data_IF_852161599287
#
_entry.id   IF_852161599287
#
_cell.length_a   1.000
_cell.length_b   1.000
_cell.length_c   1.000
_cell.angle_alpha   90.00
_cell.angle_beta   90.00
_cell.angle_gamma   90.00
#
_symmetry.space_group_name_H-M   'P 1'
#
loop_
_entity.id
_entity.type
_entity.pdbx_description
1 polymer ?
#
# COMPACT_ATOMS: atom_id res chain seq x y z
N UNK A 1 13.14 17.45 4.17
CA UNK A 1 11.37 17.95 4.23
C UNK A 1 10.46 16.89 4.69
N UNK A 2 10.01 16.69 5.57
CA UNK A 2 9.65 16.01 5.89
C UNK A 2 7.88 15.72 5.97
N UNK A 3 7.70 14.51 5.47
CA UNK A 3 6.22 14.29 5.30
C UNK A 3 5.08 14.45 6.46
N UNK A 4 4.10 15.14 6.58
CA UNK A 4 3.57 15.38 8.01
C UNK A 4 2.66 13.73 8.09
N UNK A 5 3.01 13.05 9.06
CA UNK A 5 2.62 11.78 9.79
C UNK A 5 1.04 12.12 10.08
N UNK A 6 -0.20 13.10 9.24
CA UNK A 6 -1.17 12.80 9.95
C UNK A 6 -1.86 11.38 9.62
N UNK A 7 -1.00 10.28 8.62
CA UNK A 7 -1.46 8.44 9.07
C UNK A 7 -1.89 8.54 10.46
N UNK A 8 -1.17 9.10 11.37
CA UNK A 8 -0.92 8.55 12.27
C UNK A 8 -2.69 8.99 13.11
N UNK A 9 -3.68 9.80 12.62
CA UNK A 9 -4.97 9.98 13.05
C UNK A 9 -6.11 8.79 12.33
N UNK A 10 -5.35 8.20 11.70
CA UNK A 10 -6.06 7.30 11.30
C UNK A 10 -6.75 6.16 11.83
N UNK A 11 -8.03 5.64 12.21
CA UNK A 11 -8.61 4.83 12.93
C UNK A 11 -7.94 3.40 12.67
N UNK A 12 -7.47 2.77 11.90
CA UNK A 12 -5.98 1.78 11.29
C UNK A 12 -4.80 2.05 11.95
N UNK A 13 -5.06 3.40 12.62
CA UNK A 13 -3.34 3.58 13.23
C UNK A 13 -3.88 3.25 14.59
N UNK A 14 -4.57 3.70 15.52
CA UNK A 14 -5.41 3.23 16.41
C UNK A 14 -5.44 1.85 16.80
N UNK A 15 -5.70 1.51 15.93
CA UNK A 15 -5.89 -0.48 16.01
C UNK A 15 -4.72 -1.37 15.71
N UNK A 16 -3.11 -0.31 15.60
CA UNK A 16 -1.81 -1.05 15.07
C UNK A 16 -1.62 -1.89 14.04
N UNK A 17 -2.80 -1.66 13.32
CA UNK A 17 -3.14 -1.75 12.05
C UNK A 17 -1.98 -1.14 10.51
N UNK A 18 -1.50 0.13 10.91
CA UNK A 18 -0.86 0.46 10.00
C UNK A 18 0.70 0.55 10.36
N UNK A 19 1.87 0.01 9.78
CA UNK A 19 3.13 0.26 10.08
C UNK A 19 3.74 1.23 9.06
N UNK A 20 5.12 1.47 9.64
CA UNK A 20 6.39 1.91 8.59
C UNK A 20 6.87 1.12 7.76
N UNK A 21 6.73 0.86 6.32
CA UNK A 21 7.77 -0.42 5.60
C UNK A 21 8.69 0.40 4.76
N UNK A 22 10.11 -0.43 4.65
CA UNK A 22 10.69 -0.19 3.36
C UNK A 22 10.06 0.01 2.31
N UNK A 23 10.20 1.29 1.36
CA UNK A 23 9.62 2.08 0.21
C UNK A 23 10.52 1.03 -0.63
N UNK A 24 11.50 0.61 -0.64
CA UNK A 24 11.91 -0.75 -1.64
C UNK A 24 10.97 -1.86 -1.52
N UNK A 25 10.56 -2.78 0.09
CA UNK A 25 9.65 -3.68 -0.39
C UNK A 25 8.40 -3.40 -0.73
N UNK A 26 7.81 -2.39 -0.44
CA UNK A 26 6.88 -2.00 -1.32
C UNK A 26 6.55 -1.14 -2.88
N UNK A 27 8.00 -0.85 -3.18
CA UNK A 27 8.21 -0.85 -4.55
C UNK A 27 8.56 -2.03 -5.78
N UNK A 28 8.52 -3.31 -4.77
CA UNK A 28 9.04 -4.45 -5.50
C UNK A 28 7.43 -4.53 -6.84
N UNK A 29 6.39 -4.31 -5.63
CA UNK A 29 4.90 -4.59 -5.84
C UNK A 29 3.64 -3.74 -6.50
N UNK A 30 4.99 -2.36 -7.04
CA UNK A 30 3.67 -1.35 -7.45
C UNK A 30 3.00 -1.60 -8.92
N UNK A 31 2.41 -1.03 -9.47
CA UNK A 31 1.78 -0.93 -10.71
C UNK A 31 2.39 -0.06 -11.51
N UNK A 32 3.02 -0.68 -12.95
CA UNK A 32 4.11 -0.14 -13.86
C UNK A 32 2.93 0.14 -14.83
N UNK A 33 2.17 0.30 -14.87
CA UNK A 33 0.62 0.63 -16.03
C UNK A 33 -0.07 2.07 -14.88
N UNK A 34 0.98 2.46 -14.44
CA UNK A 34 -0.13 4.42 -14.18
C UNK A 34 -0.11 4.83 -14.70
N UNK A 35 -1.12 5.77 -14.72
CA UNK A 35 -0.88 7.18 -15.74
C UNK A 35 -0.37 7.85 -14.96
N UNK A 36 0.56 8.79 -15.98
CA UNK A 36 1.32 10.60 -15.16
C UNK A 36 0.77 10.86 -14.45
N UNK A 37 -0.75 11.23 -14.13
CA UNK A 37 -1.44 11.70 -13.38
C UNK A 37 -2.10 10.83 -12.66
N UNK A 38 -2.23 11.94 -11.14
CA UNK A 38 -3.10 10.95 -9.96
C UNK A 38 -4.33 11.67 -9.70
N UNK A 39 -5.27 11.39 -8.73
CA UNK A 39 -6.67 11.77 -8.61
C UNK A 39 -6.24 12.04 -7.00
N UNK A 40 -6.39 12.98 -6.68
CA UNK A 40 -6.79 13.71 -4.89
C UNK A 40 -7.94 13.54 -4.19
N UNK A 41 -8.14 13.05 -3.25
CA UNK A 41 -9.31 12.60 -2.66
C UNK A 41 -10.29 13.45 -2.69
N UNK A 42 -10.09 14.75 -3.59
CA UNK A 42 -11.23 15.64 -4.04
C UNK A 42 -11.87 15.41 -5.16
N UNK A 43 -11.02 14.56 -5.85
CA UNK A 43 -11.24 14.34 -7.56
C UNK A 43 -10.55 15.11 -8.45
N UNK A 44 -9.76 15.86 -7.77
CA UNK A 44 -8.66 16.84 -8.72
C UNK A 44 -7.54 16.33 -8.90
N UNK A 45 -7.56 15.86 -10.12
CA UNK A 45 -6.57 15.01 -11.46
C UNK A 45 -4.86 16.14 -11.24
N UNK A 46 -3.98 15.13 -10.97
CA UNK A 46 -3.12 16.70 -10.85
C UNK A 46 -2.31 15.76 -10.67
N UNK A 47 -0.40 16.12 -11.78
CA UNK A 47 0.76 15.49 -12.34
C UNK A 47 1.02 14.93 -10.98
N UNK A 48 2.40 14.13 -11.22
CA UNK A 48 3.48 13.81 -10.41
C UNK A 48 3.83 14.50 -9.08
N UNK A 49 4.30 15.94 -9.91
CA UNK A 49 5.19 16.58 -9.15
C UNK A 49 4.37 17.52 -8.09
N UNK A 50 3.06 17.90 -8.69
CA UNK A 50 2.10 18.19 -8.00
C UNK A 50 1.37 17.81 -7.12
N UNK A 51 1.71 16.09 -7.06
CA UNK A 51 1.20 15.06 -5.69
C UNK A 51 2.18 14.82 -4.93
N UNK A 52 3.40 14.80 -5.22
CA UNK A 52 4.42 15.35 -3.80
C UNK A 52 4.18 16.53 -3.25
N UNK A 53 4.25 17.84 -3.95
CA UNK A 53 4.09 19.23 -3.29
C UNK A 53 2.94 19.03 -2.57
N UNK A 54 1.88 18.35 -2.68
CA UNK A 54 0.67 18.37 -1.68
C UNK A 54 0.69 17.12 -1.01
N UNK A 55 1.72 16.45 -0.84
CA UNK A 55 1.55 15.25 0.46
C UNK A 55 2.58 16.13 1.36
N UNK A 56 3.63 17.06 0.98
CA UNK A 56 4.54 17.86 1.48
C UNK A 56 3.75 18.88 2.19
N UNK A 57 2.93 19.32 2.02
CA UNK A 57 1.76 20.39 2.39
C UNK A 57 0.52 19.82 3.08
N UNK A 58 0.45 18.96 2.82
CA UNK A 58 -1.33 18.27 3.78
C UNK A 58 -0.27 17.09 4.79
N UNK A 59 0.16 16.21 3.97
CA UNK A 59 0.63 15.03 4.60
C UNK A 59 -0.13 13.82 4.10
N UNK A 60 0.33 12.67 4.60
CA UNK A 60 -0.33 11.66 3.95
C UNK A 60 -1.27 11.21 4.79
N UNK A 61 -2.42 10.90 4.93
CA UNK A 61 -3.89 10.73 5.94
C UNK A 61 -3.77 9.20 5.37
N UNK A 62 -4.37 8.75 4.51
CA UNK A 62 -4.21 7.33 4.14
C UNK A 62 -3.14 6.53 4.18
N UNK A 63 -2.66 5.43 4.58
CA UNK A 63 -1.57 4.91 4.25
C UNK A 63 -1.70 3.99 2.92
N UNK A 64 -0.86 3.58 2.50
CA UNK A 64 -0.56 2.26 1.37
C UNK A 64 -1.50 0.94 1.57
N UNK A 65 -1.99 0.59 0.53
CA UNK A 65 -3.07 -1.06 0.87
C UNK A 65 -2.59 -1.61 0.03
N UNK A 66 -1.51 -2.70 1.19
CA UNK A 66 -1.55 -4.05 0.27
C UNK A 66 -2.85 -4.74 0.24
N UNK A 67 -3.34 -5.69 -0.64
CA UNK A 67 -4.21 -6.49 -0.78
C UNK A 67 -3.51 -7.94 -0.67
N UNK A 68 -4.65 -8.74 0.04
CA UNK A 68 -3.86 -10.16 0.16
C UNK A 68 -5.30 -10.92 -0.35
N UNK A 69 -5.12 -12.17 -0.75
CA UNK A 69 -6.29 -13.25 -1.49
C UNK A 69 -5.43 -14.06 -0.79
N UNK A 70 -6.85 -14.97 0.00
CA UNK A 70 -6.41 -16.16 0.74
C UNK A 70 -6.95 -17.52 -0.43
N UNK A 71 -7.78 -17.38 -1.18
CA UNK A 71 -7.86 -18.79 -1.42
C UNK A 71 -7.10 -18.48 -2.71
N UNK A 72 -6.80 -18.04 -3.38
CA UNK A 72 -5.86 -17.97 -4.49
C UNK A 72 -4.42 -17.56 -4.49
N UNK A 73 -3.97 -17.02 -3.37
CA UNK A 73 -2.79 -16.80 -2.60
C UNK A 73 -1.92 -15.66 -3.02
N UNK A 74 -3.03 -14.61 -3.96
CA UNK A 74 -2.15 -13.41 -4.88
C UNK A 74 -2.30 -12.22 -3.77
N UNK A 75 -1.16 -11.31 -4.02
CA UNK A 75 -1.29 -10.09 -3.10
C UNK A 75 -0.75 -9.45 -4.15
N UNK A 76 -1.10 -8.02 -4.05
CA UNK A 76 -0.98 -6.61 -4.94
C UNK A 76 -0.71 -5.19 -4.00
N UNK A 77 0.07 -4.40 -4.48
CA UNK A 77 -0.27 -2.86 -4.41
C UNK A 77 -2.22 -2.52 -4.31
N UNK A 78 -2.81 -2.58 -4.09
CA UNK A 78 -4.20 -2.19 -4.03
C UNK A 78 -4.16 -0.11 -4.14
N UNK A 79 -4.13 0.12 -3.18
CA UNK A 79 -4.11 1.75 -3.29
C UNK A 79 -2.39 1.80 -2.95
N UNK A 80 -2.41 3.60 -3.66
CA UNK A 80 -0.86 4.41 -3.57
C UNK A 80 0.09 3.63 -4.38
N UNK A 81 -0.34 3.31 -5.84
CA UNK A 81 0.73 3.09 -6.75
C UNK A 81 1.12 4.59 -7.30
N UNK A 82 0.62 5.36 -7.34
CA UNK A 82 1.23 6.92 -7.44
C UNK A 82 2.08 7.47 -6.42
N UNK A 83 1.28 7.72 -5.53
CA UNK A 83 2.06 7.56 -3.94
C UNK A 83 3.72 7.38 -3.87
N UNK A 84 4.15 5.79 -4.54
CA UNK A 84 5.14 4.92 -4.03
C UNK A 84 5.82 5.68 -4.98
N UNK A 85 5.58 5.69 -6.13
CA UNK A 85 6.39 6.67 -6.98
C UNK A 85 6.99 7.79 -6.89
N UNK A 86 6.14 8.22 -6.31
CA UNK A 86 6.84 9.64 -5.97
C UNK A 86 8.03 9.28 -4.37
N UNK A 87 7.57 8.36 -3.71
CA UNK A 87 8.56 8.29 -2.58
C UNK A 87 9.83 7.81 -2.67
N UNK A 88 9.66 6.77 -4.23
CA UNK A 88 10.90 6.13 -4.34
C UNK A 88 11.71 6.87 -5.10
N UNK A 89 10.96 7.95 -6.04
CA UNK A 89 11.64 9.15 -6.38
C UNK A 89 12.43 10.46 -5.78
N UNK A 90 11.47 10.70 -4.78
CA UNK A 90 12.63 11.37 -3.72
C UNK A 90 12.98 11.05 -2.58
N UNK A 91 13.15 9.56 -2.49
CA UNK A 91 14.16 8.93 -1.96
C UNK A 91 13.93 8.87 -0.36
N UNK A 92 12.07 8.82 -0.52
CA UNK A 92 11.78 8.65 1.03
C UNK A 92 12.01 7.08 1.64
N UNK A 93 12.33 6.62 2.71
CA UNK A 93 12.95 5.36 3.08
C UNK A 93 11.65 4.63 3.87
N UNK A 94 10.72 4.70 4.44
CA UNK A 94 10.00 4.30 5.24
C UNK A 94 8.46 5.11 5.03
N UNK A 95 7.38 4.24 4.49
CA UNK A 95 5.85 4.66 4.45
C UNK A 95 5.02 3.90 4.61
N UNK A 96 4.03 4.55 5.36
CA UNK A 96 3.15 3.93 6.25
C UNK A 96 2.00 3.14 5.36
N UNK A 97 1.92 1.56 5.82
CA UNK A 97 0.85 0.63 4.71
C UNK A 97 0.43 -0.13 5.86
N UNK A 98 -1.03 -0.22 5.58
CA UNK A 98 -1.97 -1.43 6.22
C UNK A 98 -2.06 -2.97 5.13
N UNK A 99 -2.23 -4.15 5.63
CA UNK A 99 -2.80 -5.15 4.46
C UNK A 99 -4.54 -5.36 4.70
N UNK A 100 -4.81 -4.99 3.91
CA UNK A 100 -6.53 -5.89 3.41
C UNK A 100 -6.48 -7.08 3.01
N UNK A 101 -6.92 -7.94 3.58
CA UNK A 101 -7.49 -9.33 3.64
C UNK A 101 -8.65 -9.73 2.73
N UNK A 102 -8.60 -10.18 1.93
CA UNK A 102 -10.14 -10.54 0.83
C UNK A 102 -9.54 -12.40 1.08
N UNK A 103 -11.09 -12.58 0.52
CA UNK A 103 -11.17 -14.12 0.23
C UNK A 103 -10.18 -14.14 -1.31
N UNK A 104 -10.50 -13.30 -2.31
CA UNK A 104 -9.66 -13.35 -3.53
C UNK A 104 -8.96 -12.14 -3.81
N UNK A 105 -8.08 -12.32 -4.29
CA UNK A 105 -7.14 -10.74 -5.31
C UNK A 105 -6.91 -11.34 -6.47
N UNK A 106 -7.56 -10.36 -7.39
CA UNK A 106 -7.51 -10.02 -8.87
C UNK A 106 -7.88 -10.05 -9.57
N UNK A 107 -8.21 -9.92 -11.18
CA UNK A 107 -8.85 -9.00 -12.04
C UNK A 107 -10.50 -9.61 -11.71
N UNK A 108 -10.49 -10.42 -11.80
CA UNK A 108 -11.97 -11.52 -11.35
C UNK A 108 -12.64 -11.04 -9.65
N UNK A 109 -12.37 -10.32 -8.99
CA UNK A 109 -13.13 -9.83 -7.73
C UNK A 109 -13.83 -8.82 -8.49
N UNK A 110 -14.92 -8.52 -7.66
CA UNK A 110 -15.86 -7.54 -8.34
C UNK A 110 -15.66 -6.24 -8.37
N UNK A 111 -14.29 -5.88 -7.10
CA UNK A 111 -14.03 -4.76 -6.54
C UNK A 111 -12.61 -4.41 -6.86
N UNK A 112 -12.30 -4.66 -8.53
CA UNK A 112 -10.86 -4.17 -9.03
C UNK A 112 -11.12 -2.51 -9.88
N UNK A 113 -10.93 -1.72 -9.71
CA UNK A 113 -10.84 -0.45 -10.57
C UNK A 113 -9.57 -0.44 -11.95
N UNK A 114 -9.13 -1.40 -11.87
CA UNK A 114 -8.07 -1.67 -13.68
C UNK A 114 -8.04 -3.66 -13.47
N UNK A 115 -7.55 -3.55 -15.13
CA UNK A 115 -7.26 -4.79 -15.55
C UNK A 115 -5.84 -4.99 -14.45
N UNK A 116 -6.04 -5.94 -13.25
CA UNK A 116 -4.88 -5.98 -12.64
C UNK A 116 -4.05 -6.57 -13.07
N UNK A 117 -3.02 -6.14 -13.94
CA UNK A 117 -1.45 -6.57 -14.20
C UNK A 117 -0.38 -7.07 -13.52
N UNK A 118 -0.72 -6.65 -12.22
CA UNK A 118 0.54 -6.78 -10.85
C UNK A 118 -0.41 -7.46 -9.87
N UNK A 119 -0.64 -8.84 -10.01
CA UNK A 119 -0.72 -9.79 -9.15
C UNK A 119 0.48 -10.61 -9.05
N UNK A 120 1.07 -10.69 -7.56
CA UNK A 120 2.07 -11.76 -7.27
C UNK A 120 1.59 -12.87 -6.58
N UNK A 121 2.25 -13.98 -7.04
CA UNK A 121 2.42 -15.18 -5.72
C UNK A 121 2.94 -14.91 -4.77
N UNK A 122 2.15 -15.03 -3.59
CA UNK A 122 2.70 -14.92 -2.65
C UNK A 122 3.96 -15.89 -1.89
N UNK A 123 4.55 -15.01 -1.87
CA UNK A 123 6.14 -15.83 -1.31
C UNK A 123 6.03 -17.27 -0.54
N UNK A 124 6.64 -18.19 -0.40
CA UNK A 124 6.54 -19.56 0.83
C UNK A 124 6.82 -19.63 1.99
N UNK A 125 6.61 -17.48 2.23
CA UNK A 125 6.74 -17.36 3.94
C UNK A 125 5.29 -16.89 4.54
N UNK A 126 4.33 -17.09 3.51
CA UNK A 126 2.81 -16.25 3.74
C UNK A 126 2.18 -17.09 4.78
N UNK A 127 1.95 -16.24 5.99
CA UNK A 127 1.25 -16.42 7.06
C UNK A 127 -0.22 -16.72 7.23
N UNK A 128 -1.07 -17.72 6.29
CA UNK A 128 -2.24 -17.59 6.14
C UNK A 128 -3.08 -18.32 7.55
N UNK A 129 -2.40 -18.59 8.30
CA UNK A 129 -2.69 -19.56 9.72
C UNK A 129 -3.12 -18.25 10.25
N UNK A 130 -3.01 -17.10 10.77
CA UNK A 130 -3.14 -16.40 11.35
C UNK A 130 -4.11 -15.04 11.42
N UNK A 131 -5.03 -14.69 10.16
CA UNK A 131 -5.35 -14.03 9.69
C UNK A 131 -6.72 -13.67 10.58
N UNK A 132 -7.43 -12.93 11.29
CA UNK A 132 -8.10 -12.90 11.95
C UNK A 132 -9.34 -11.51 11.52
N UNK A 133 -8.72 -10.58 10.78
CA UNK A 133 -9.66 -9.35 10.80
C UNK A 133 -9.47 -9.13 9.15
N UNK A 134 -10.23 -8.23 8.38
CA UNK A 134 -10.37 -7.69 7.14
C UNK A 134 -8.58 -6.33 7.14
N UNK A 135 -8.37 -6.17 8.12
CA UNK A 135 -6.96 -4.82 7.75
C UNK A 135 -6.02 -5.90 9.25
N UNK A 136 -4.79 -5.66 8.83
CA UNK A 136 -3.48 -6.20 9.56
C UNK A 136 -2.79 -5.07 9.28
N UNK A 137 -1.55 -5.58 10.47
CA UNK A 137 -0.50 -5.06 10.30
C UNK A 137 0.67 -5.55 9.35
N UNK A 138 1.35 -5.12 8.41
CA UNK A 138 2.20 -5.69 7.41
C UNK A 138 3.39 -6.56 7.98
N UNK A 139 3.17 -6.85 9.64
CA UNK A 139 4.44 -7.73 10.09
C UNK A 139 3.89 -8.90 10.56
N UNK A 140 2.70 -8.60 10.35
CA UNK A 140 1.34 -10.05 10.93
C UNK A 140 1.52 -11.22 9.24
N UNK A 141 1.15 -10.49 8.75
CA UNK A 141 0.85 -11.15 7.45
C UNK A 141 2.57 -11.24 6.48
N UNK A 142 3.42 -10.86 6.68
CA UNK A 142 4.97 -10.55 5.65
C UNK A 142 5.87 -11.19 6.71
N UNK A 143 6.47 -12.36 6.93
CA UNK A 143 7.85 -12.81 7.98
C UNK A 143 9.21 -12.00 7.02
N UNK A 144 9.25 -11.67 6.03
CA UNK A 144 10.62 -10.98 5.89
C UNK A 144 10.76 -9.28 6.16
N UNK A 145 9.10 -9.18 6.68
CA UNK A 145 9.30 -8.03 7.37
C UNK A 145 9.55 -7.93 9.23
N UNK A 146 9.75 -9.12 9.52
CA UNK A 146 10.06 -9.41 10.83
C UNK A 146 11.28 -9.44 11.09
N UNK A 147 12.04 -9.66 9.81
CA UNK A 147 13.56 -10.02 10.08
C UNK A 147 14.01 -8.84 10.08
N UNK A 148 13.37 -7.75 10.04
CA UNK A 148 14.10 -6.55 9.57
C UNK A 148 13.95 -5.33 10.71
N UNK A 149 13.37 -5.52 11.62
CA UNK A 149 12.42 -5.10 12.78
C UNK A 149 13.49 -5.49 14.17
#
# INVERSE_FOLDING_TARGET
MDIKEIWKKHPLYEQGKIELVPTEWVWKYYGRDVSPEADLLDGTIVSMDALWENILQVGLYNPLIMRVGLENKKFRLESGNHRIQVFHQHGVRLVPVTVQVREECGPHTEDVMTDATHNFEAPEGFLISKITDEYMAPSEVFSDLKASQ
#
